data_IF_135472875402
#
_entry.id   IF_135472875402
#
_cell.length_a   1.000
_cell.length_b   1.000
_cell.length_c   1.000
_cell.angle_alpha   90.00
_cell.angle_beta   90.00
_cell.angle_gamma   90.00
#
_symmetry.space_group_name_H-M   'P 1'
#
loop_
_entity.id
_entity.type
_entity.pdbx_description
1 polymer ?
#
# COMPACT_ATOMS: atom_id res chain seq x y z
N UNK A 1 -55.48 32.46 -49.48
CA UNK A 1 -54.52 31.42 -49.52
C UNK A 1 -53.39 32.16 -47.60
N UNK A 2 -53.73 31.29 -46.91
CA UNK A 2 -53.17 31.32 -45.36
C UNK A 2 -51.97 30.48 -45.74
N UNK A 3 -50.56 30.77 -45.34
CA UNK A 3 -49.69 29.81 -44.84
C UNK A 3 -49.40 29.79 -43.40
N UNK A 4 -49.51 28.50 -43.17
CA UNK A 4 -48.76 28.25 -41.88
C UNK A 4 -47.31 27.74 -41.60
N UNK A 5 -47.04 29.03 -40.94
CA UNK A 5 -45.77 28.63 -40.18
C UNK A 5 -45.34 27.85 -39.08
N UNK A 6 -44.68 26.88 -39.49
CA UNK A 6 -44.53 25.32 -38.06
C UNK A 6 -43.19 25.79 -37.70
N UNK A 7 -43.28 26.41 -36.49
CA UNK A 7 -41.78 26.47 -35.85
C UNK A 7 -41.44 25.18 -35.11
N UNK A 8 -40.40 24.68 -35.50
CA UNK A 8 -39.57 23.37 -34.56
C UNK A 8 -39.15 23.86 -33.49
N UNK A 9 -39.34 23.25 -32.37
CA UNK A 9 -38.57 23.67 -31.22
C UNK A 9 -37.35 22.86 -31.23
N UNK A 10 -35.86 23.09 -30.88
CA UNK A 10 -35.23 22.46 -31.10
C UNK A 10 -34.90 22.26 -29.57
N UNK A 11 -35.03 21.42 -28.74
CA UNK A 11 -35.12 21.00 -27.22
C UNK A 11 -33.78 21.02 -27.17
N UNK A 12 -32.50 21.92 -26.68
CA UNK A 12 -31.18 21.87 -26.41
C UNK A 12 -31.23 20.42 -24.78
N UNK A 13 -31.14 19.05 -24.97
CA UNK A 13 -30.54 18.53 -23.52
C UNK A 13 -28.90 18.64 -23.20
N UNK A 14 -28.67 19.56 -22.04
CA UNK A 14 -27.43 19.72 -21.81
C UNK A 14 -27.35 18.22 -21.10
N UNK A 15 -26.36 17.41 -21.26
CA UNK A 15 -26.01 16.81 -20.50
C UNK A 15 -24.98 16.90 -19.09
N UNK A 16 -25.27 17.28 -17.87
CA UNK A 16 -24.81 17.54 -17.00
C UNK A 16 -24.02 16.56 -16.72
N UNK A 17 -22.52 16.86 -17.28
CA UNK A 17 -21.23 15.58 -16.62
C UNK A 17 -20.94 15.96 -15.18
N UNK A 18 -21.26 14.79 -14.63
CA UNK A 18 -20.99 15.17 -12.59
C UNK A 18 -19.70 14.50 -12.93
N UNK A 19 -18.70 15.53 -12.69
CA UNK A 19 -17.17 15.66 -12.02
C UNK A 19 -17.46 14.87 -10.60
N UNK A 20 -16.95 13.79 -10.83
CA UNK A 20 -16.73 12.67 -9.97
C UNK A 20 -15.31 13.10 -9.31
N UNK A 21 -15.30 14.01 -8.69
CA UNK A 21 -13.95 14.17 -7.93
C UNK A 21 -13.03 13.24 -7.08
N UNK A 22 -12.00 13.35 -7.45
CA UNK A 22 -11.24 11.96 -6.41
C UNK A 22 -12.15 11.99 -4.96
N UNK A 23 -12.30 10.57 -4.80
CA UNK A 23 -13.12 10.56 -3.52
C UNK A 23 -12.12 11.09 -2.28
N UNK A 24 -12.26 11.89 -1.29
CA UNK A 24 -11.92 12.05 -0.48
C UNK A 24 -10.99 11.42 0.33
N UNK A 25 -10.07 11.05 -0.16
CA UNK A 25 -9.34 9.63 1.40
C UNK A 25 -10.24 10.06 2.45
N UNK A 26 -10.40 9.18 3.06
CA UNK A 26 -10.87 9.12 4.35
C UNK A 26 -9.70 9.53 5.30
N UNK A 27 -9.87 10.64 6.37
CA UNK A 27 -8.51 11.17 6.99
C UNK A 27 -7.85 10.41 8.31
N UNK A 28 -7.50 8.99 7.56
CA UNK A 28 -7.29 7.82 8.44
C UNK A 28 -5.56 8.67 9.28
N UNK A 29 -5.74 9.73 8.90
CA UNK A 29 -4.65 10.39 9.96
C UNK A 29 -4.89 10.15 11.27
N UNK A 30 -5.45 9.36 11.61
CA UNK A 30 -5.51 9.50 13.54
C UNK A 30 -6.08 10.58 14.07
N UNK A 31 -6.73 11.89 13.63
CA UNK A 31 -6.79 12.56 14.89
C UNK A 31 -6.28 12.37 16.33
N UNK A 32 -5.32 12.76 16.37
CA UNK A 32 -4.85 12.58 18.39
C UNK A 32 -4.18 11.49 18.61
N UNK A 33 -4.17 10.54 17.90
CA UNK A 33 -3.29 9.33 17.97
C UNK A 33 -2.04 9.35 18.13
N UNK A 34 -0.79 8.98 18.90
CA UNK A 34 0.77 9.40 18.61
C UNK A 34 0.77 8.53 17.04
N UNK A 35 2.16 9.03 16.82
CA UNK A 35 2.51 7.98 15.95
C UNK A 35 3.44 7.12 16.12
N UNK A 36 3.57 5.81 15.83
CA UNK A 36 4.80 4.69 16.48
C UNK A 36 6.00 5.30 15.92
N UNK A 37 7.24 5.03 16.41
CA UNK A 37 8.93 4.95 16.21
C UNK A 37 8.73 4.68 15.20
N UNK A 38 9.61 4.87 14.29
CA UNK A 38 10.08 3.78 13.48
C UNK A 38 10.80 2.17 13.31
N UNK A 39 9.99 1.32 13.07
CA UNK A 39 10.07 0.11 13.36
C UNK A 39 11.48 0.07 13.09
N UNK A 40 12.10 -0.80 14.06
CA UNK A 40 13.44 -1.65 13.60
C UNK A 40 13.60 -3.04 12.74
N UNK A 41 14.49 -3.23 12.12
CA UNK A 41 14.39 -4.80 11.81
C UNK A 41 14.17 -6.13 12.67
N UNK A 42 13.00 -6.82 12.57
CA UNK A 42 12.65 -7.50 12.90
C UNK A 42 12.62 -9.04 11.72
N UNK A 43 13.30 -9.99 11.73
CA UNK A 43 13.30 -11.14 11.15
C UNK A 43 12.65 -11.73 11.62
N UNK A 44 12.13 -12.68 10.61
CA UNK A 44 11.06 -14.17 10.48
C UNK A 44 11.23 -15.23 12.28
N UNK A 45 10.98 -15.50 12.68
CA UNK A 45 10.97 -16.23 13.39
C UNK A 45 9.86 -17.21 13.85
N UNK A 46 8.50 -17.40 13.78
CA UNK A 46 8.33 -17.94 13.45
C UNK A 46 7.64 -18.20 12.29
N UNK A 47 6.82 -19.04 12.07
CA UNK A 47 5.57 -19.53 10.62
C UNK A 47 4.37 -20.02 11.29
N UNK A 48 3.72 -19.06 10.38
CA UNK A 48 2.07 -19.39 10.77
C UNK A 48 1.27 -19.69 9.28
N UNK A 49 0.40 -20.51 9.53
CA UNK A 49 -0.40 -21.15 8.11
C UNK A 49 -1.66 -19.62 7.91
N UNK A 50 -1.73 -18.87 8.59
CA UNK A 50 -2.95 -17.75 8.12
C UNK A 50 -1.86 -16.03 8.52
N UNK A 51 -2.21 -15.64 7.49
CA UNK A 51 -1.78 -14.00 7.47
C UNK A 51 -2.33 -13.90 8.64
N UNK A 52 -1.58 -12.15 9.41
CA UNK A 52 -2.06 -11.58 10.43
C UNK A 52 -3.52 -10.64 9.86
N UNK A 53 -4.15 -10.34 10.54
CA UNK A 53 -5.20 -9.74 10.93
C UNK A 53 -4.86 -8.01 9.89
N UNK A 54 -3.97 -7.56 10.57
CA UNK A 54 -3.26 -6.02 10.17
C UNK A 54 -2.75 -5.83 8.83
N UNK A 55 -1.89 -7.31 8.73
CA UNK A 55 -1.38 -7.33 7.15
C UNK A 55 -3.01 -7.83 6.20
N UNK A 56 -4.28 -8.51 6.37
CA UNK A 56 -4.73 -8.85 5.68
C UNK A 56 -5.27 -6.66 5.22
N UNK A 57 -5.84 -6.30 6.46
CA UNK A 57 -6.40 -5.16 6.24
C UNK A 57 -5.56 -4.19 5.42
N UNK A 58 -4.37 -4.00 5.56
CA UNK A 58 -3.66 -3.02 4.98
C UNK A 58 -3.82 -3.90 3.31
N UNK A 59 -3.55 -4.29 3.05
CA UNK A 59 -3.37 -4.95 1.89
C UNK A 59 -5.02 -4.81 1.10
N UNK A 60 -5.92 -5.22 1.86
CA UNK A 60 -7.31 -4.52 1.12
C UNK A 60 -7.31 -2.96 1.11
N UNK A 61 -6.94 -2.53 1.95
CA UNK A 61 -7.04 -1.07 2.28
C UNK A 61 -6.14 -0.41 0.97
N UNK A 62 -5.08 -1.20 0.52
CA UNK A 62 -3.93 -0.43 -0.42
C UNK A 62 -4.85 -0.37 -1.83
N UNK A 63 -5.52 -1.50 -1.81
CA UNK A 63 -6.43 -1.91 -2.86
C UNK A 63 -7.15 -0.85 -3.33
N UNK A 64 -8.39 -1.10 -2.52
CA UNK A 64 -9.57 0.13 -2.34
C UNK A 64 -9.21 1.52 -2.48
N UNK A 65 -7.52 1.61 -1.95
CA UNK A 65 -7.56 3.13 -1.81
C UNK A 65 -6.72 3.65 -3.47
N UNK A 66 -5.76 2.92 -3.60
CA UNK A 66 -4.63 3.19 -4.55
C UNK A 66 -5.00 2.17 -6.13
N UNK A 67 -5.92 1.55 -5.94
CA UNK A 67 -6.08 0.13 -6.99
C UNK A 67 -5.06 -0.69 -6.74
N UNK A 68 -4.65 -1.42 -8.37
CA UNK A 68 -3.80 -2.35 -8.10
C UNK A 68 -4.59 -3.89 -7.96
N UNK A 69 -3.75 -4.97 -7.88
CA UNK A 69 -4.70 -5.95 -7.64
C UNK A 69 -3.40 -6.79 -5.71
N UNK A 70 -4.65 -7.13 -5.32
CA UNK A 70 -4.15 -8.09 -4.03
C UNK A 70 -2.77 -9.35 -4.91
N UNK A 71 -2.00 -9.10 -3.50
CA UNK A 71 -1.23 -10.66 -3.86
C UNK A 71 -0.48 -11.33 -2.61
N UNK A 72 0.46 -11.90 -2.26
CA UNK A 72 0.08 -12.67 -1.62
C UNK A 72 0.69 -12.53 -0.28
N UNK A 73 -0.16 -12.70 0.89
CA UNK A 73 -0.14 -12.25 2.75
C UNK A 73 0.57 -13.02 2.98
N UNK A 74 0.89 -13.94 2.48
CA UNK A 74 1.47 -15.58 3.40
C UNK A 74 1.96 -16.53 2.48
N UNK A 75 3.08 -17.07 2.93
CA UNK A 75 4.00 -18.27 2.51
C UNK A 75 3.69 -19.51 3.09
N UNK A 76 3.74 -20.88 2.15
CA UNK A 76 3.94 -22.10 3.34
C UNK A 76 5.04 -22.06 4.00
N UNK A 77 5.03 -22.67 5.28
CA UNK A 77 6.22 -23.36 6.16
C UNK A 77 7.52 -23.77 5.47
N UNK A 78 7.23 -24.20 4.54
CA UNK A 78 8.17 -25.43 3.68
C UNK A 78 9.02 -24.25 3.04
N UNK A 79 10.69 -25.11 2.49
CA UNK A 79 11.14 -24.22 2.05
C UNK A 79 12.32 -23.74 2.37
N UNK A 80 13.85 -22.92 2.37
CA UNK A 80 14.71 -22.46 2.54
C UNK A 80 14.40 -20.93 3.00
N UNK A 81 15.16 -20.23 3.51
CA UNK A 81 14.83 -19.18 3.30
C UNK A 81 14.14 -18.50 4.20
N UNK A 82 14.46 -16.96 5.29
CA UNK A 82 13.76 -16.24 5.84
C UNK A 82 12.63 -15.55 4.34
N UNK A 83 11.42 -15.08 5.32
CA UNK A 83 10.69 -14.13 4.38
C UNK A 83 9.32 -14.45 5.95
N UNK A 84 9.22 -12.81 6.07
CA UNK A 84 8.16 -12.18 6.71
C UNK A 84 6.38 -12.77 6.10
N UNK A 85 6.29 -12.87 4.52
CA UNK A 85 5.55 -14.16 4.08
C UNK A 85 5.33 -15.28 5.59
N UNK A 86 6.25 -15.77 6.01
CA UNK A 86 6.09 -16.95 6.84
C UNK A 86 5.28 -16.98 8.11
N UNK A 87 5.82 -15.33 8.36
CA UNK A 87 5.15 -15.04 9.57
C UNK A 87 3.89 -14.77 9.61
N UNK A 88 3.54 -14.38 8.58
CA UNK A 88 2.09 -14.00 8.28
C UNK A 88 2.22 -11.92 7.77
N UNK A 89 3.25 -11.40 8.04
CA UNK A 89 3.72 -9.89 8.28
C UNK A 89 3.85 -9.38 6.50
N UNK A 90 4.08 -9.57 5.82
CA UNK A 90 4.12 -9.65 4.44
C UNK A 90 3.06 -9.09 3.32
N UNK A 91 2.94 -8.44 2.88
CA UNK A 91 2.19 -8.10 1.65
C UNK A 91 2.72 -7.78 0.59
N UNK A 92 2.48 -8.84 -0.93
CA UNK A 92 3.36 -8.69 -2.25
C UNK A 92 1.81 -7.81 -3.32
N UNK A 93 1.92 -7.05 -2.91
CA UNK A 93 0.72 -5.87 -3.86
C UNK A 93 1.28 -5.75 -4.79
N UNK A 94 0.28 -6.22 -5.60
CA UNK A 94 0.49 -6.20 -7.47
C UNK A 94 0.30 -5.24 -8.54
N UNK A 95 1.60 -4.78 -8.47
CA UNK A 95 1.61 -3.71 -9.36
C UNK A 95 2.84 -3.95 -10.18
N UNK A 96 2.88 -3.50 -11.71
CA UNK A 96 3.80 -3.65 -12.65
C UNK A 96 4.65 -2.19 -12.56
N UNK A 97 6.35 -2.27 -12.20
CA UNK A 97 7.09 -1.19 -12.76
C UNK A 97 7.46 -0.83 -14.28
N UNK A 98 6.90 -1.65 -15.05
CA UNK A 98 7.20 -1.27 -16.02
C UNK A 98 6.07 -0.75 -17.09
N UNK A 99 4.55 -0.93 -16.29
CA UNK A 99 3.12 0.13 -16.52
C UNK A 99 3.30 1.36 -15.94
N UNK A 100 3.01 1.63 -16.98
CA UNK A 100 2.89 3.68 -16.33
C UNK A 100 2.05 3.77 -15.34
N UNK A 101 1.09 3.48 -15.37
CA UNK A 101 -0.55 2.92 -14.55
C UNK A 101 0.12 3.12 -13.04
N UNK A 102 0.22 1.85 -13.12
CA UNK A 102 1.17 1.30 -11.80
C UNK A 102 2.01 1.85 -11.09
N UNK A 103 3.28 2.29 -12.16
CA UNK A 103 4.47 3.25 -11.43
C UNK A 103 3.44 4.95 -10.79
N UNK A 104 2.49 5.21 -11.54
CA UNK A 104 1.52 6.50 -10.91
C UNK A 104 1.50 5.84 -9.14
N UNK A 105 0.73 4.88 -9.48
CA UNK A 105 -0.52 4.18 -7.91
C UNK A 105 1.16 3.72 -7.13
N UNK A 106 2.08 3.60 -7.51
CA UNK A 106 2.82 3.58 -6.42
C UNK A 106 3.98 4.83 -6.23
N UNK A 107 3.57 5.55 -6.93
CA UNK A 107 4.51 6.59 -6.46
C UNK A 107 3.23 7.70 -5.32
N UNK A 108 2.35 7.07 -6.43
CA UNK A 108 1.23 7.82 -5.04
C UNK A 108 0.96 7.66 -3.22
N UNK A 109 1.25 6.30 -3.42
CA UNK A 109 1.29 5.81 -1.99
C UNK A 109 2.80 5.98 -1.27
N UNK A 110 3.77 5.74 -1.95
CA UNK A 110 4.90 6.08 -1.20
C UNK A 110 5.45 7.58 -1.05
N UNK A 111 4.39 8.32 -1.60
CA UNK A 111 4.63 9.77 -1.25
C UNK A 111 3.70 10.13 -0.30
N UNK A 112 2.56 9.79 0.12
CA UNK A 112 1.98 9.56 0.61
C UNK A 112 2.47 9.02 2.31
N UNK A 113 2.00 7.61 1.91
CA UNK A 113 3.19 6.65 3.57
C UNK A 113 4.44 7.56 3.94
N UNK A 114 5.12 8.20 3.31
CA UNK A 114 6.44 9.18 3.79
C UNK A 114 6.54 10.42 4.00
N UNK A 115 5.54 10.76 3.84
CA UNK A 115 5.06 12.48 4.26
C UNK A 115 5.30 12.82 5.29
N UNK A 116 5.34 14.13 5.75
CA UNK A 116 5.38 14.74 6.81
C UNK A 116 3.96 15.25 7.26
N UNK A 117 3.52 14.79 8.25
CA UNK A 117 2.15 14.78 8.66
C UNK A 117 2.12 16.83 9.39
N UNK A 118 0.85 16.91 9.17
CA UNK A 118 0.40 18.16 9.97
C UNK A 118 1.30 19.00 11.58
N UNK A 119 1.64 17.46 12.17
CA UNK A 119 1.94 17.98 13.42
C UNK A 119 3.40 17.96 13.70
N UNK A 120 4.39 17.71 12.09
CA UNK A 120 5.89 18.01 11.95
C UNK A 120 6.13 16.09 12.21
N UNK A 121 5.48 15.26 12.21
CA UNK A 121 5.99 13.76 12.08
C UNK A 121 6.10 13.25 10.84
N UNK A 122 7.73 12.99 10.46
CA UNK A 122 7.92 12.52 9.45
C UNK A 122 7.61 11.06 9.54
N UNK A 123 7.50 10.01 7.64
CA UNK A 123 6.76 9.38 7.49
C UNK A 123 5.28 8.95 8.58
N UNK A 124 4.77 9.85 8.82
CA UNK A 124 3.63 9.78 9.81
C UNK A 124 2.89 8.36 9.75
N UNK A 125 2.06 8.21 8.15
CA UNK A 125 1.03 7.05 7.17
C UNK A 125 2.08 5.81 7.63
N UNK A 126 3.19 5.86 7.35
CA UNK A 126 3.51 4.46 6.89
C UNK A 126 4.10 4.03 8.49
N UNK A 127 4.70 4.83 9.40
CA UNK A 127 4.64 4.81 11.23
C UNK A 127 3.49 4.12 11.44
N UNK A 128 2.53 4.26 11.41
CA UNK A 128 0.96 4.16 11.87
C UNK A 128 0.62 2.93 11.37
N UNK A 129 1.15 2.70 10.08
CA UNK A 129 0.71 1.38 9.56
C UNK A 129 1.45 0.17 10.04
N UNK A 130 2.54 1.15 10.56
CA UNK A 130 3.67 -0.70 11.14
C UNK A 130 4.28 -0.76 10.21
N UNK A 131 4.60 -0.12 8.93
CA UNK A 131 5.73 -0.63 7.61
C UNK A 131 7.29 -0.55 8.43
N UNK A 132 7.58 -2.00 8.38
CA UNK A 132 9.05 -1.87 8.69
C UNK A 132 10.22 -2.05 7.27
N UNK A 133 9.75 -1.97 6.21
CA UNK A 133 10.36 -1.70 5.09
C UNK A 133 9.18 -1.97 3.68
N UNK A 134 9.57 -1.63 2.52
CA UNK A 134 8.78 -1.18 1.20
C UNK A 134 9.85 -2.16 0.24
N UNK A 135 9.81 -2.86 -0.46
CA UNK A 135 10.61 -2.75 -1.42
C UNK A 135 9.97 -2.49 -2.80
N UNK A 136 10.59 -2.00 -3.55
CA UNK A 136 9.83 -1.50 -5.03
C UNK A 136 10.74 -1.33 -6.36
N UNK A 137 10.79 -1.62 -7.66
CA UNK A 137 11.31 -1.30 -8.58
C UNK A 137 12.62 -1.29 -8.15
N UNK A 138 13.51 -2.18 -7.91
CA UNK A 138 15.10 -2.47 -7.29
C UNK A 138 15.65 -1.20 -6.26
N UNK A 139 14.69 -0.84 -5.82
CA UNK A 139 14.98 -0.26 -4.12
C UNK A 139 14.43 -0.83 -3.23
N UNK A 140 14.83 -0.25 -1.63
CA UNK A 140 14.59 -0.54 0.00
C UNK A 140 14.29 0.41 0.53
N UNK A 141 13.25 0.40 1.15
CA UNK A 141 12.74 1.70 1.86
C UNK A 141 12.79 1.43 3.36
N UNK A 142 13.55 1.44 3.70
CA UNK A 142 14.01 0.67 5.43
C UNK A 142 13.57 1.84 6.42
N UNK A 143 12.43 1.68 7.45
CA UNK A 143 12.06 2.02 8.54
C UNK A 143 12.94 2.81 9.33
N UNK A 144 14.31 1.73 9.50
CA UNK A 144 15.43 2.17 10.15
C UNK A 144 16.34 2.90 9.62
N UNK A 145 16.24 3.38 8.49
CA UNK A 145 16.78 4.56 7.45
C UNK A 145 15.54 5.70 7.50
N UNK A 146 14.80 5.90 8.16
CA UNK A 146 13.80 7.00 7.70
C UNK A 146 12.95 6.77 6.56
N UNK A 147 12.67 5.39 6.13
CA UNK A 147 12.32 5.45 4.64
C UNK A 147 13.24 6.11 3.40
N UNK A 148 14.75 6.39 3.68
CA UNK A 148 15.43 6.54 2.62
C UNK A 148 15.94 5.57 1.53
N UNK A 149 15.78 5.76 0.01
CA UNK A 149 15.80 4.91 -0.92
C UNK A 149 17.31 4.30 -0.80
N UNK A 150 17.33 3.12 -0.18
CA UNK A 150 18.05 2.24 -0.69
C UNK A 150 18.80 1.50 -1.89
N UNK A 151 19.55 1.32 -2.54
CA UNK A 151 20.00 0.21 -4.21
C UNK A 151 19.27 -1.19 -3.27
N UNK A 152 18.73 -2.04 -4.36
CA UNK A 152 17.88 -3.49 -3.90
C UNK A 152 18.57 -4.62 -4.58
N UNK A 153 19.06 -5.68 -4.14
CA UNK A 153 19.43 -6.50 -5.06
C UNK A 153 19.49 -8.14 -4.01
N UNK A 154 17.97 -8.83 -4.36
CA UNK A 154 17.85 -9.95 -3.44
C UNK A 154 19.02 -10.92 -3.63
N UNK A 155 19.42 -11.63 -2.23
CA UNK A 155 20.57 -12.58 -1.91
C UNK A 155 20.41 -13.34 -3.00
N UNK A 156 19.42 -13.83 -3.80
CA UNK A 156 19.34 -14.99 -4.73
C UNK A 156 19.95 -14.58 -6.02
N UNK A 157 20.44 -13.37 -6.19
CA UNK A 157 21.16 -12.70 -7.46
C UNK A 157 22.22 -12.37 -7.32
N UNK A 158 23.24 -12.79 -8.39
CA UNK A 158 24.54 -11.89 -8.52
C UNK A 158 24.51 -10.71 -9.04
N UNK A 159 23.44 -10.09 -9.90
CA UNK A 159 23.48 -8.79 -10.30
C UNK A 159 22.12 -8.66 -10.70
N UNK A 160 21.54 -7.43 -11.29
CA UNK A 160 20.04 -7.04 -11.33
C UNK A 160 19.96 -7.51 -12.73
N UNK A 161 21.06 -7.46 -13.52
CA UNK A 161 20.69 -7.65 -15.08
C UNK A 161 20.15 -9.48 -15.19
N UNK A 162 20.83 -10.53 -13.81
CA UNK A 162 20.41 -11.51 -14.34
C UNK A 162 19.36 -12.13 -13.01
N UNK A 163 18.88 -11.07 -12.93
CA UNK A 163 17.72 -11.53 -11.65
C UNK A 163 16.11 -11.66 -11.93
N UNK A 164 15.55 -12.41 -11.70
CA UNK A 164 13.92 -12.09 -12.31
C UNK A 164 13.30 -10.50 -12.03
N UNK A 165 12.39 -10.42 -12.54
CA UNK A 165 11.64 -9.13 -12.67
C UNK A 165 10.88 -9.36 -10.92
N UNK A 166 10.44 -10.42 -10.46
CA UNK A 166 9.95 -11.13 -8.97
C UNK A 166 10.84 -10.21 -7.97
N UNK A 167 12.07 -11.03 -8.00
CA UNK A 167 13.36 -11.12 -7.48
C UNK A 167 13.65 -8.97 -7.45
N UNK A 168 13.53 -8.56 -8.44
CA UNK A 168 13.77 -7.52 -8.51
C UNK A 168 12.41 -6.27 -7.47
N UNK A 169 11.69 -7.11 -7.85
CA UNK A 169 9.98 -6.45 -7.26
C UNK A 169 9.64 -5.53 -7.95
N UNK A 170 9.70 -5.61 -9.43
CA UNK A 170 9.29 -4.81 -10.27
C UNK A 170 7.52 -5.53 -10.88
N UNK A 171 7.06 -6.70 -10.48
CA UNK A 171 6.15 -7.27 -10.83
C UNK A 171 5.32 -7.19 -9.56
N UNK A 172 5.49 -6.42 -8.69
CA UNK A 172 4.83 -6.29 -7.39
C UNK A 172 5.32 -5.68 -6.38
N UNK A 173 4.82 -4.64 -5.13
CA UNK A 173 5.40 -4.07 -4.30
C UNK A 173 5.24 -4.97 -3.06
N UNK A 174 6.40 -5.42 -2.63
CA UNK A 174 6.77 -6.13 -1.54
C UNK A 174 6.62 -4.75 -0.21
N UNK A 175 5.78 -5.31 0.82
CA UNK A 175 5.54 -4.45 1.92
C UNK A 175 5.77 -5.64 3.39
N UNK A 176 6.56 -4.86 4.34
CA UNK A 176 6.87 -5.79 5.47
C UNK A 176 6.35 -5.05 7.06
N UNK A 177 5.70 -6.05 7.46
CA UNK A 177 4.96 -4.92 8.60
C UNK A 177 6.13 -5.55 9.89
N UNK A 178 6.31 -4.52 11.12
CA UNK A 178 6.40 -4.63 12.24
C UNK A 178 5.66 -5.70 13.28
N UNK A 179 5.74 -6.48 14.02
CA UNK A 179 4.77 -7.45 14.74
C UNK A 179 3.22 -6.51 14.73
N UNK A 180 3.38 -5.39 15.30
CA UNK A 180 2.25 -4.59 16.37
C UNK A 180 1.68 -4.23 15.00
N UNK A 181 2.46 -3.72 13.56
CA UNK A 181 1.48 -3.17 12.65
C UNK A 181 0.86 -4.84 11.88
N UNK A 182 1.95 -5.84 11.69
CA UNK A 182 0.79 -7.06 11.47
C UNK A 182 -0.41 -7.79 12.49
N UNK A 183 -0.37 -7.29 13.48
CA UNK A 183 -1.17 -7.84 14.50
C UNK A 183 -2.62 -6.75 14.42
N UNK A 184 -2.44 -5.94 13.76
CA UNK A 184 -3.55 -4.46 13.66
C UNK A 184 -3.13 -3.49 14.96
N UNK A 185 -1.80 -3.70 15.81
CA UNK A 185 -2.07 -2.99 17.17
C UNK A 185 -1.78 -1.46 17.00
N UNK A 186 -1.30 -1.16 15.60
CA UNK A 186 -0.65 0.52 15.44
C UNK A 186 -2.02 1.00 15.48
N UNK A 187 -1.81 2.62 15.22
CA UNK A 187 -2.80 3.57 14.99
C UNK A 187 -3.62 3.69 14.35
N UNK A 188 -2.88 2.89 12.82
CA UNK A 188 -3.85 3.25 11.53
C UNK A 188 -5.14 2.10 11.82
N UNK A 189 -4.64 1.40 12.59
CA UNK A 189 -5.51 0.10 12.70
C UNK A 189 -6.94 0.26 13.52
N UNK A 190 -6.77 1.37 14.22
CA UNK A 190 -7.68 1.55 15.17
C UNK A 190 -9.49 1.89 14.86
N UNK A 191 -9.50 2.53 13.64
CA UNK A 191 -11.06 2.94 13.07
C UNK A 191 -11.26 1.32 11.67
N UNK A 192 -9.73 1.14 11.83
CA UNK A 192 -9.97 0.53 10.26
C UNK A 192 -10.42 -1.25 10.78
N UNK A 193 -10.38 -1.79 12.07
CA UNK A 193 -10.10 -3.19 12.49
C UNK A 193 -10.95 -2.89 13.42
N UNK A 194 -12.52 -3.61 13.36
CA UNK A 194 -13.68 -4.02 14.99
C UNK A 194 -12.87 -4.17 15.87
N UNK A 195 -12.90 -3.24 17.29
CA UNK A 195 -12.59 -3.54 18.36
C UNK A 195 -12.57 -5.34 18.78
N UNK A 196 -11.68 -6.00 19.31
CA UNK A 196 -12.31 -6.90 19.96
C UNK A 196 -12.76 -6.74 21.20
N UNK A 197 -14.48 -7.64 21.27
CA UNK A 197 -15.44 -6.99 22.24
C UNK A 197 -15.01 -8.12 23.10
N UNK A 198 -14.18 -7.43 24.21
CA UNK A 198 -13.66 -7.84 25.53
C UNK A 198 -14.42 -9.13 25.94
#
# INVERSE_FOLDING_TARGET
MRALLVAAAVSLCTAAASLVGPAAVADVNGGGLPVEHYATYDPQTTCTKQPRVGTVALGEWLVATYGGAGGAVNRPCSGSGASEHKDGRAIDWTLDADDPADRKIAKAFLAAAFATDADGNAAALARRMGIMYVIWSDHMYPAWNQFQPEGYLSSSCRSKHRCSKTLRHRDHMHISLSKAGAKGRTSFYVDLLPTAAP
#
